data_IF_706545689045
#
_entry.id   IF_706545689045
#
_cell.length_a   1.000
_cell.length_b   1.000
_cell.length_c   1.000
_cell.angle_alpha   90.00
_cell.angle_beta   90.00
_cell.angle_gamma   90.00
#
_symmetry.space_group_name_H-M   'P 1'
#
loop_
_entity.id
_entity.type
_entity.pdbx_description
1 polymer ?
#
# COMPACT_ATOMS: atom_id res chain seq x y z
N UNK A 1 42.00 -14.23 -56.18
CA UNK A 1 41.84 -13.19 -55.70
C UNK A 1 41.47 -13.14 -54.42
N UNK A 2 42.53 -11.91 -53.96
CA UNK A 2 42.35 -11.35 -52.27
C UNK A 2 42.66 -10.19 -52.86
N UNK A 3 41.49 -9.20 -51.58
CA UNK A 3 42.31 -8.87 -50.78
C UNK A 3 41.18 -9.36 -49.55
N UNK A 4 42.06 -9.50 -47.78
CA UNK A 4 42.70 -8.78 -47.44
C UNK A 4 42.52 -7.34 -46.27
N UNK A 5 41.91 -7.41 -45.75
CA UNK A 5 41.90 -6.12 -44.88
C UNK A 5 42.24 -6.49 -43.68
N UNK A 6 43.81 -5.66 -42.96
CA UNK A 6 44.24 -6.13 -42.04
C UNK A 6 43.60 -4.62 -41.10
N UNK A 7 44.08 -5.09 -39.71
CA UNK A 7 43.52 -4.19 -38.78
C UNK A 7 44.15 -2.56 -38.65
N UNK A 8 44.12 -1.59 -37.54
CA UNK A 8 44.22 -0.40 -36.65
C UNK A 8 43.48 0.08 -36.17
N UNK A 9 43.38 -0.75 -35.02
CA UNK A 9 44.25 0.09 -33.78
C UNK A 9 43.26 1.55 -33.11
N UNK A 10 43.63 1.16 -31.72
CA UNK A 10 43.11 1.52 -30.27
C UNK A 10 43.03 3.93 -30.63
N UNK A 11 42.24 4.26 -29.92
CA UNK A 11 42.40 5.17 -28.70
C UNK A 11 41.12 5.09 -28.25
N UNK A 12 41.67 4.92 -26.68
CA UNK A 12 41.22 5.39 -25.43
C UNK A 12 41.22 6.92 -25.38
N UNK A 13 40.24 7.25 -25.09
CA UNK A 13 40.17 8.86 -24.37
C UNK A 13 39.08 8.78 -23.30
N UNK A 14 40.28 9.16 -21.95
CA UNK A 14 39.74 9.60 -20.87
C UNK A 14 39.08 10.44 -20.94
N UNK A 15 37.87 10.95 -20.18
CA UNK A 15 37.08 12.60 -20.25
C UNK A 15 36.92 12.31 -18.87
N UNK A 16 38.11 13.60 -17.73
CA UNK A 16 38.03 13.56 -16.72
C UNK A 16 36.57 14.48 -16.27
N UNK A 17 36.16 14.14 -14.94
CA UNK A 17 35.06 15.07 -14.17
C UNK A 17 36.04 16.79 -13.81
N UNK A 18 34.29 17.32 -13.83
CA UNK A 18 35.30 19.03 -13.39
C UNK A 18 34.80 18.81 -11.77
N UNK A 19 36.15 18.99 -10.92
CA UNK A 19 36.10 19.46 -9.79
C UNK A 19 36.54 20.89 -9.22
N UNK A 20 35.51 21.34 -8.94
CA UNK A 20 36.15 22.97 -8.39
C UNK A 20 34.33 23.94 -8.47
N UNK A 21 34.56 24.58 -7.19
CA UNK A 21 34.88 25.08 -6.21
C UNK A 21 34.20 25.32 -4.86
N UNK A 22 35.31 24.88 -4.21
CA UNK A 22 34.99 25.60 -2.23
C UNK A 22 35.29 26.71 -1.81
N UNK A 23 34.47 27.91 -1.71
CA UNK A 23 35.15 29.04 -1.55
C UNK A 23 34.41 29.51 0.00
N UNK A 24 35.96 29.37 1.03
CA UNK A 24 36.09 29.14 2.20
C UNK A 24 35.64 30.78 3.03
N UNK A 25 35.63 30.51 4.12
CA UNK A 25 34.64 31.43 5.13
C UNK A 25 34.97 32.72 5.26
N UNK A 26 34.37 33.25 6.16
CA UNK A 26 33.74 34.73 6.54
C UNK A 26 33.24 34.90 7.82
N UNK A 27 33.94 34.95 8.75
CA UNK A 27 33.67 35.22 10.30
C UNK A 27 32.64 36.81 10.29
N UNK A 28 31.88 36.46 10.99
CA UNK A 28 31.07 37.53 11.47
C UNK A 28 31.57 37.66 13.41
N UNK A 29 31.29 38.82 13.81
CA UNK A 29 32.06 38.82 15.34
C UNK A 29 30.92 38.95 16.36
N UNK A 30 31.29 38.41 17.77
CA UNK A 30 30.48 39.11 18.94
C UNK A 30 30.27 39.97 19.18
N UNK A 31 28.78 40.16 19.45
CA UNK A 31 27.79 40.94 20.27
C UNK A 31 28.20 42.19 20.56
N UNK A 32 27.28 43.21 21.01
CA UNK A 32 27.22 44.04 22.34
C UNK A 32 26.23 43.65 23.19
N UNK A 33 26.39 43.26 24.51
CA UNK A 33 25.57 43.47 25.72
C UNK A 33 25.28 45.19 26.43
N UNK A 34 24.80 44.80 27.44
CA UNK A 34 23.17 45.90 27.04
C UNK A 34 23.16 47.08 27.61
N UNK A 35 21.67 47.81 27.07
CA UNK A 35 21.03 48.47 27.71
C UNK A 35 19.52 48.69 28.13
N UNK A 36 19.58 48.81 29.08
CA UNK A 36 18.45 48.09 29.83
C UNK A 36 17.16 49.31 29.62
N UNK A 37 15.97 48.99 29.87
CA UNK A 37 14.65 49.20 29.38
C UNK A 37 13.21 49.40 28.40
N UNK A 38 12.68 47.80 28.75
CA UNK A 38 11.70 48.37 28.79
C UNK A 38 10.61 47.33 29.34
N UNK A 39 9.47 47.59 29.81
CA UNK A 39 8.43 47.03 30.19
C UNK A 39 7.51 46.39 29.48
N UNK A 40 6.90 44.58 29.61
CA UNK A 40 6.09 44.01 28.49
C UNK A 40 6.21 43.59 27.57
N UNK A 41 6.25 42.31 27.50
CA UNK A 41 6.17 41.60 26.19
C UNK A 41 5.52 40.45 26.65
N UNK A 42 4.33 40.66 26.70
CA UNK A 42 3.63 39.13 26.91
C UNK A 42 4.27 37.99 25.84
N UNK A 43 4.28 36.87 27.12
CA UNK A 43 5.39 35.67 26.42
C UNK A 43 4.13 35.18 25.31
N UNK A 44 4.17 35.34 24.04
CA UNK A 44 3.48 34.20 23.45
C UNK A 44 3.95 33.04 24.10
N UNK A 45 2.42 31.93 23.93
CA UNK A 45 2.86 30.32 24.21
C UNK A 45 3.39 30.10 23.26
N UNK A 46 4.32 28.77 23.50
CA UNK A 46 5.32 27.97 22.68
C UNK A 46 4.24 27.25 21.77
N UNK A 47 4.31 27.87 20.63
CA UNK A 47 3.16 27.30 19.43
C UNK A 47 3.80 25.65 19.61
N UNK A 48 3.25 24.96 20.02
CA UNK A 48 2.98 23.49 19.56
C UNK A 48 3.62 23.30 18.20
N UNK A 49 4.95 22.54 17.68
CA UNK A 49 5.09 21.97 16.32
C UNK A 49 4.26 20.83 16.56
N UNK A 50 3.06 21.00 15.71
CA UNK A 50 2.56 19.37 15.27
C UNK A 50 3.58 18.39 14.79
N UNK A 51 3.74 17.68 15.65
CA UNK A 51 4.02 16.31 15.31
C UNK A 51 4.25 15.94 13.71
N UNK A 52 4.94 15.93 13.05
CA UNK A 52 5.09 15.87 11.59
C UNK A 52 3.99 14.41 11.55
N UNK A 53 3.11 14.15 10.11
CA UNK A 53 2.50 13.13 10.22
C UNK A 53 3.58 12.12 9.73
N UNK A 54 3.13 10.98 10.57
CA UNK A 54 4.25 9.45 10.23
C UNK A 54 4.68 9.33 8.70
N UNK A 55 5.89 9.10 8.45
CA UNK A 55 6.82 9.00 7.06
C UNK A 55 5.78 8.18 6.53
N UNK A 56 5.41 8.06 5.32
CA UNK A 56 4.80 7.09 4.79
C UNK A 56 5.51 4.88 4.45
N UNK A 57 5.41 4.26 4.81
CA UNK A 57 5.94 3.02 4.87
C UNK A 57 6.89 2.84 3.69
N UNK A 58 8.17 2.71 4.31
CA UNK A 58 8.97 2.60 3.42
C UNK A 58 9.71 1.16 2.89
N UNK A 59 10.36 1.07 2.04
CA UNK A 59 10.86 -0.92 1.91
C UNK A 59 11.46 -1.46 2.79
N UNK A 60 11.38 -2.59 3.13
CA UNK A 60 12.48 -3.24 3.91
C UNK A 60 14.04 -3.29 3.47
N UNK A 61 14.87 -2.73 4.24
CA UNK A 61 15.78 -2.71 4.19
C UNK A 61 17.31 -4.09 4.57
N UNK A 62 16.07 -4.94 5.94
CA UNK A 62 16.77 -6.31 6.23
C UNK A 62 15.96 -7.00 5.88
N UNK A 63 16.59 -8.57 5.65
CA UNK A 63 16.18 -9.87 5.64
C UNK A 63 14.85 -10.04 6.04
N UNK A 64 14.90 -9.87 7.51
CA UNK A 64 14.31 -9.90 8.69
C UNK A 64 12.54 -9.14 8.34
N UNK A 65 12.67 -8.15 7.97
CA UNK A 65 11.91 -7.01 7.15
C UNK A 65 10.80 -7.52 6.26
N UNK A 66 11.67 -8.71 5.15
CA UNK A 66 11.17 -8.81 3.63
C UNK A 66 10.09 -10.10 3.98
N UNK A 67 9.83 -11.13 5.22
CA UNK A 67 8.78 -11.94 5.41
C UNK A 67 7.08 -10.88 5.30
N UNK A 68 6.33 -11.41 4.85
CA UNK A 68 5.40 -10.89 5.21
C UNK A 68 4.11 -10.76 3.56
N UNK A 69 3.06 -10.50 3.94
CA UNK A 69 2.10 -9.98 2.90
C UNK A 69 2.86 -8.82 1.63
N UNK A 70 2.69 -9.25 0.69
CA UNK A 70 2.77 -8.48 -1.02
C UNK A 70 2.15 -8.50 -1.79
N UNK A 71 1.85 -7.70 -2.43
CA UNK A 71 0.98 -7.26 -3.85
C UNK A 71 2.34 -7.34 -4.83
N UNK A 72 1.99 -8.42 -5.73
CA UNK A 72 2.62 -8.28 -6.92
C UNK A 72 1.35 -7.62 -8.35
N UNK A 73 2.03 -6.91 -8.57
CA UNK A 73 0.90 -6.63 -10.12
C UNK A 73 2.41 -6.56 -11.24
N UNK A 74 1.41 -6.31 -12.01
CA UNK A 74 2.02 -6.25 -13.41
C UNK A 74 1.50 -5.20 -14.52
N UNK A 75 2.69 -4.37 -14.64
CA UNK A 75 2.79 -2.67 -14.73
C UNK A 75 1.90 -2.84 -16.04
N UNK A 76 0.88 -1.64 -16.74
CA UNK A 76 0.36 -1.45 -17.51
C UNK A 76 -0.97 -2.32 -17.58
N UNK A 77 -1.21 -3.39 -16.64
CA UNK A 77 -2.21 -4.39 -16.57
C UNK A 77 -3.02 -3.97 -15.62
N UNK A 78 -3.96 -4.56 -15.16
CA UNK A 78 -4.97 -4.99 -14.11
C UNK A 78 -4.88 -5.90 -13.19
N UNK A 79 -3.78 -6.75 -14.15
CA UNK A 79 -3.54 -8.11 -12.93
C UNK A 79 -2.91 -7.91 -11.93
N UNK A 80 -3.21 -7.96 -10.74
CA UNK A 80 -2.51 -8.79 -9.55
C UNK A 80 -2.75 -9.87 -8.91
N UNK A 81 -1.60 -10.28 -7.82
CA UNK A 81 -1.80 -11.69 -7.01
C UNK A 81 -1.30 -11.33 -5.50
N UNK A 82 -1.77 -11.00 -4.73
CA UNK A 82 -1.86 -10.71 -3.06
C UNK A 82 -0.71 -12.43 -2.54
N UNK A 83 0.61 -12.18 -2.30
CA UNK A 83 1.30 -13.34 -2.06
C UNK A 83 1.83 -13.22 -0.57
N UNK A 84 2.10 -14.24 0.18
CA UNK A 84 2.95 -14.34 1.12
C UNK A 84 4.44 -14.75 0.92
N UNK A 85 5.51 -13.93 1.58
CA UNK A 85 7.22 -14.22 1.67
C UNK A 85 6.88 -14.72 2.99
N UNK A 86 7.48 -15.63 2.89
CA UNK A 86 7.93 -16.56 4.49
C UNK A 86 9.21 -17.23 4.39
N UNK A 87 9.53 -16.52 6.00
CA UNK A 87 11.15 -16.99 6.41
C UNK A 87 11.78 -18.16 5.99
N UNK A 88 10.79 -19.30 6.43
CA UNK A 88 10.74 -20.69 6.40
C UNK A 88 11.82 -21.44 5.05
N UNK A 89 12.75 -21.85 5.23
CA UNK A 89 13.30 -22.37 4.37
C UNK A 89 12.66 -23.83 3.49
N UNK A 90 12.49 -23.45 2.22
CA UNK A 90 12.33 -24.76 1.18
C UNK A 90 13.44 -25.36 0.08
N UNK A 91 13.10 -26.00 -0.60
CA UNK A 91 13.71 -26.89 -1.51
C UNK A 91 14.74 -25.49 -2.69
N UNK A 92 13.84 -24.29 -3.05
CA UNK A 92 14.17 -23.31 -3.63
C UNK A 92 14.34 -21.89 -3.11
N UNK A 93 14.92 -21.95 -1.78
CA UNK A 93 15.55 -20.95 -0.61
C UNK A 93 14.24 -20.76 -0.17
N UNK A 94 13.72 -19.25 0.42
CA UNK A 94 12.43 -19.34 1.39
C UNK A 94 11.20 -19.69 0.66
N UNK A 95 10.38 -20.12 1.80
CA UNK A 95 8.86 -20.21 0.98
C UNK A 95 8.05 -19.37 0.98
N UNK A 96 6.94 -19.47 -0.20
CA UNK A 96 6.16 -18.46 -0.40
C UNK A 96 4.84 -18.97 -0.47
N UNK A 97 3.41 -18.56 -0.21
CA UNK A 97 2.17 -18.92 -0.54
C UNK A 97 1.57 -17.83 -1.25
N UNK A 98 0.71 -18.46 -2.04
CA UNK A 98 -0.64 -17.44 -2.62
C UNK A 98 -1.48 -18.38 -2.91
N UNK A 99 -3.02 -17.20 -3.25
CA UNK A 99 -3.71 -18.40 -3.28
C UNK A 99 -4.05 -18.73 -4.88
N UNK A 100 -4.96 -19.92 -4.96
CA UNK A 100 -4.66 -20.16 -6.63
C UNK A 100 -5.35 -19.37 -7.28
N UNK A 101 -6.31 -18.44 -7.27
CA UNK A 101 -6.46 -17.64 -7.91
C UNK A 101 -5.25 -16.77 -9.04
N UNK A 102 -4.23 -16.78 -8.30
CA UNK A 102 -2.97 -15.82 -8.80
C UNK A 102 -2.63 -16.45 -9.67
N UNK A 103 -2.50 -17.93 -10.05
CA UNK A 103 -2.09 -18.09 -11.30
C UNK A 103 -2.65 -18.12 -12.82
N UNK A 104 -4.12 -17.63 -12.70
CA UNK A 104 -4.77 -16.89 -13.17
C UNK A 104 -5.01 -15.49 -13.45
N UNK A 105 -4.74 -15.03 -12.55
CA UNK A 105 -4.04 -13.30 -12.53
C UNK A 105 -2.39 -13.14 -12.66
N UNK A 106 -1.43 -13.57 -12.75
CA UNK A 106 0.04 -13.57 -13.31
C UNK A 106 0.32 -14.91 -13.36
N UNK A 107 0.09 -15.65 -15.15
CA UNK A 107 0.44 -16.80 -15.14
C UNK A 107 2.12 -16.76 -14.88
N UNK A 108 3.24 -15.86 -14.91
CA UNK A 108 4.15 -16.02 -14.35
C UNK A 108 4.59 -16.51 -12.91
N UNK A 109 3.76 -16.62 -12.17
CA UNK A 109 3.79 -17.34 -10.64
C UNK A 109 3.70 -18.78 -10.65
N UNK A 110 3.31 -19.53 -11.95
CA UNK A 110 3.26 -20.91 -12.03
C UNK A 110 4.53 -21.29 -12.10
N UNK A 111 5.62 -20.56 -12.30
CA UNK A 111 7.49 -21.33 -12.76
C UNK A 111 7.67 -20.76 -11.10
N UNK A 112 7.20 -20.33 -9.82
CA UNK A 112 7.89 -19.73 -8.74
C UNK A 112 7.99 -20.76 -8.20
N UNK A 113 9.18 -21.11 -7.01
CA UNK A 113 9.16 -22.15 -6.54
C UNK A 113 9.23 -21.68 -5.05
N UNK A 114 10.07 -20.51 -5.06
CA UNK A 114 10.91 -19.80 -3.77
C UNK A 114 10.61 -18.35 -3.97
N UNK A 115 11.48 -17.34 -3.03
CA UNK A 115 12.11 -16.35 -3.12
C UNK A 115 13.44 -16.30 -2.44
N UNK A 116 14.33 -15.47 -2.94
CA UNK A 116 15.96 -15.23 -1.84
C UNK A 116 15.67 -13.67 -1.92
N UNK A 117 16.54 -13.04 -1.04
CA UNK A 117 17.14 -11.43 -0.51
C UNK A 117 18.49 -11.85 -0.48
N UNK A 118 19.10 -11.02 -1.08
CA UNK A 118 20.56 -10.45 -1.06
C UNK A 118 20.89 -8.80 -1.55
N UNK A 119 21.71 -8.62 -1.36
CA UNK A 119 22.02 -7.19 -1.69
C UNK A 119 21.22 -6.08 -2.81
N UNK A 120 21.14 -6.75 -3.84
CA UNK A 120 20.24 -6.94 -4.93
C UNK A 120 18.79 -6.24 -4.76
N UNK A 121 18.59 -6.92 -3.71
CA UNK A 121 17.14 -6.87 -3.79
C UNK A 121 16.36 -8.19 -3.61
N UNK A 122 15.24 -8.68 -3.72
CA UNK A 122 14.03 -9.68 -3.31
C UNK A 122 14.08 -10.30 -5.02
N UNK A 123 14.47 -11.84 -5.07
CA UNK A 123 14.22 -12.35 -5.95
C UNK A 123 13.12 -13.71 -6.01
N UNK A 124 12.11 -13.51 -7.07
CA UNK A 124 11.44 -14.52 -7.43
C UNK A 124 12.15 -15.99 -7.72
N UNK A 125 11.90 -17.46 -7.34
CA UNK A 125 13.10 -18.03 -8.42
C UNK A 125 12.56 -19.36 -8.81
N UNK A 126 12.92 -19.93 -9.73
CA UNK A 126 12.20 -21.47 -10.57
C UNK A 126 12.93 -22.54 -9.13
N UNK A 127 12.46 -23.86 -9.56
CA UNK A 127 12.71 -24.86 -8.53
C UNK A 127 14.22 -25.13 -8.59
N UNK A 128 14.99 -24.81 -9.67
CA UNK A 128 16.19 -25.13 -9.95
C UNK A 128 17.05 -23.66 -9.15
N UNK A 129 16.52 -22.62 -8.55
CA UNK A 129 17.15 -21.61 -7.45
C UNK A 129 17.39 -20.10 -9.12
N UNK A 130 16.50 -20.55 -10.06
CA UNK A 130 17.16 -19.59 -11.43
C UNK A 130 15.94 -18.23 -10.93
N UNK A 131 16.47 -17.04 -10.98
CA UNK A 131 15.59 -16.02 -10.93
C UNK A 131 14.30 -15.95 -12.10
N UNK A 132 13.37 -15.91 -11.53
CA UNK A 132 12.03 -15.44 -12.88
C UNK A 132 12.39 -13.95 -12.71
N UNK A 133 11.90 -13.34 -11.29
CA UNK A 133 12.06 -11.95 -11.22
C UNK A 133 13.13 -11.28 -10.47
N UNK A 134 13.86 -10.51 -10.85
CA UNK A 134 14.97 -9.90 -9.90
C UNK A 134 13.90 -8.67 -9.39
N UNK A 135 13.75 -8.15 -8.20
CA UNK A 135 13.30 -6.78 -7.53
C UNK A 135 14.66 -5.86 -7.52
N UNK A 136 14.39 -5.20 -7.62
CA UNK A 136 15.10 -3.91 -7.64
C UNK A 136 14.38 -2.50 -6.76
N UNK A 137 14.81 -1.70 -6.03
CA UNK A 137 14.38 -0.37 -5.40
C UNK A 137 14.15 0.34 -6.19
N UNK A 138 12.59 0.65 -6.83
CA UNK A 138 12.36 2.10 -6.76
C UNK A 138 12.55 3.16 -6.57
N UNK A 139 13.27 4.09 -6.70
CA UNK A 139 12.80 5.38 -6.36
C UNK A 139 12.58 6.47 -5.33
N UNK A 140 10.89 5.59 -5.73
CA UNK A 140 10.12 5.59 -4.72
C UNK A 140 10.21 5.42 -3.20
N UNK A 141 10.90 4.27 -3.40
CA UNK A 141 11.28 3.86 -1.92
C UNK A 141 10.01 2.62 -1.68
N UNK A 142 8.85 2.63 -2.42
CA UNK A 142 7.66 2.13 -1.85
C UNK A 142 7.49 0.57 -2.55
N UNK A 143 7.84 1.03 -3.75
CA UNK A 143 7.61 -0.41 -4.23
C UNK A 143 9.43 -0.88 -4.80
N UNK A 144 9.42 -2.80 -4.99
CA UNK A 144 10.12 -3.23 -5.37
C UNK A 144 10.00 -3.54 -7.27
N UNK A 145 10.52 -3.26 -8.54
CA UNK A 145 10.44 -3.41 -9.73
C UNK A 145 11.47 -4.58 -10.23
N UNK A 146 10.42 -5.68 -11.07
CA UNK A 146 11.73 -6.33 -12.01
C UNK A 146 11.22 -5.82 -13.08
N UNK A 147 12.59 -6.06 -13.86
CA UNK A 147 11.80 -5.93 -15.53
C UNK A 147 12.72 -7.36 -16.19
N UNK A 148 11.47 -7.82 -16.63
CA UNK A 148 11.98 -9.10 -18.43
C UNK A 148 12.75 -8.64 -19.77
N UNK A 149 13.79 -9.01 -19.84
CA UNK A 149 13.79 -8.87 -21.63
C UNK A 149 12.80 -8.63 -23.04
N UNK A 150 11.59 -9.60 -22.26
CA UNK A 150 10.24 -8.86 -23.21
C UNK A 150 10.03 -7.77 -22.94
N UNK A 151 10.33 -6.83 -21.89
CA UNK A 151 9.92 -5.58 -21.54
C UNK A 151 8.72 -5.62 -20.61
N UNK A 152 8.15 -6.82 -20.72
CA UNK A 152 7.22 -6.68 -19.35
C UNK A 152 7.86 -6.28 -17.96
N UNK A 153 6.90 -5.39 -17.19
CA UNK A 153 7.62 -4.53 -15.73
C UNK A 153 6.76 -5.36 -14.68
N UNK A 154 7.46 -5.82 -13.44
CA UNK A 154 6.74 -6.27 -12.32
C UNK A 154 6.75 -4.86 -11.42
N UNK A 155 5.55 -5.17 -10.34
CA UNK A 155 5.64 -3.99 -9.07
C UNK A 155 5.60 -4.99 -7.94
N UNK A 156 6.19 -4.88 -6.86
CA UNK A 156 6.47 -5.93 -6.33
C UNK A 156 5.37 -4.76 -4.51
N UNK A 157 4.91 -4.69 -3.76
CA UNK A 157 4.29 -3.56 -2.88
C UNK A 157 4.42 -4.58 -1.56
N UNK A 158 4.83 -3.96 -0.75
CA UNK A 158 4.23 -4.43 0.66
C UNK A 158 3.08 -3.97 1.34
N UNK A 159 2.29 -5.10 1.84
CA UNK A 159 1.11 -4.62 2.42
C UNK A 159 0.82 -5.14 3.84
N UNK A 160 1.66 -5.85 4.63
CA UNK A 160 1.80 -6.25 5.45
C UNK A 160 3.22 -7.01 6.10
N UNK A 161 4.02 -6.56 5.84
CA UNK A 161 5.72 -7.04 6.25
C UNK A 161 5.55 -7.12 8.12
N UNK A 162 6.31 -8.42 8.55
CA UNK A 162 7.07 -7.55 10.26
C UNK A 162 7.57 -7.09 10.54
N UNK A 163 8.13 -6.01 9.74
CA UNK A 163 8.51 -4.45 10.52
C UNK A 163 7.51 -3.24 10.47
N UNK A 164 6.52 -3.45 10.00
CA UNK A 164 5.63 -2.77 9.91
C UNK A 164 4.21 -3.33 11.38
N UNK A 165 4.34 -4.40 11.78
CA UNK A 165 3.76 -4.92 12.46
C UNK A 165 3.98 -4.30 13.92
N UNK A 166 3.35 -3.53 14.67
CA UNK A 166 3.35 -2.74 15.50
C UNK A 166 4.25 -3.51 17.18
N UNK A 167 5.45 -3.16 17.40
CA UNK A 167 6.23 -3.95 18.52
C UNK A 167 5.23 -3.96 19.29
N UNK A 168 4.43 -4.66 20.05
CA UNK A 168 3.48 -5.40 20.89
C UNK A 168 4.37 -4.52 21.87
N UNK A 169 3.73 -3.78 22.93
CA UNK A 169 4.25 -3.33 24.05
C UNK A 169 4.83 -4.24 25.05
N UNK A 170 6.22 -4.31 25.08
CA UNK A 170 6.60 -5.53 26.09
C UNK A 170 6.42 -4.83 27.44
N UNK A 171 5.00 -5.35 27.93
CA UNK A 171 5.01 -5.77 29.00
C UNK A 171 6.10 -6.19 30.09
N UNK A 172 6.53 -5.31 30.78
CA UNK A 172 7.29 -6.10 32.15
C UNK A 172 7.12 -7.48 32.33
N UNK A 173 8.36 -8.40 31.83
CA UNK A 173 8.07 -9.39 33.10
C UNK A 173 8.48 -9.04 34.32
N UNK A 174 7.48 -8.95 34.84
CA UNK A 174 8.01 -9.31 36.77
C UNK A 174 8.16 -11.08 36.76
N UNK A 175 9.26 -10.81 36.86
CA UNK A 175 10.03 -11.70 37.60
C UNK A 175 9.37 -12.26 38.74
N UNK A 176 8.59 -13.50 39.40
CA UNK A 176 8.07 -13.76 40.81
C UNK A 176 7.03 -15.08 40.33
N UNK A 177 7.51 -16.05 40.97
CA UNK A 177 7.33 -17.42 41.16
C UNK A 177 6.33 -16.85 42.63
N UNK A 178 5.73 -17.27 42.13
CA UNK A 178 4.97 -18.00 43.99
C UNK A 178 3.80 -18.86 43.95
N UNK A 179 3.63 -20.31 44.08
CA UNK A 179 2.59 -20.78 44.38
C UNK A 179 0.88 -20.90 44.11
N UNK A 180 0.34 -21.75 42.96
CA UNK A 180 -0.77 -21.92 42.98
C UNK A 180 -1.48 -22.54 44.10
N UNK A 181 -3.16 -21.39 44.34
CA UNK A 181 -4.16 -22.38 45.32
C UNK A 181 -5.02 -22.64 44.39
N UNK A 182 -5.33 -23.88 44.69
CA UNK A 182 -6.78 -24.83 44.43
C UNK A 182 -8.04 -23.62 44.14
N UNK A 183 -9.27 -24.32 43.23
CA UNK A 183 -10.30 -23.18 42.95
C UNK A 183 -10.95 -23.86 44.32
N UNK A 184 -11.45 -22.14 44.67
CA UNK A 184 -12.77 -22.15 45.73
C UNK A 184 -13.49 -21.47 44.81
N UNK A 185 -15.33 -21.92 45.10
CA UNK A 185 -16.09 -21.29 44.28
C UNK A 185 -16.96 -19.90 44.00
N UNK A 186 -17.24 -19.63 42.38
CA UNK A 186 -18.15 -18.84 42.40
C UNK A 186 -18.46 -17.43 43.20
N UNK A 187 -17.74 -16.79 43.59
CA UNK A 187 -17.92 -14.95 44.00
C UNK A 187 -19.17 -14.56 42.78
N UNK A 188 -20.53 -14.58 42.77
CA UNK A 188 -21.21 -13.59 41.81
C UNK A 188 -20.32 -12.22 41.26
N UNK A 189 -20.04 -11.80 40.35
CA UNK A 189 -19.39 -10.67 39.64
C UNK A 189 -20.63 -9.33 39.92
N UNK A 190 -20.29 -8.42 40.22
CA UNK A 190 -21.31 -7.52 40.56
C UNK A 190 -21.61 -6.90 38.98
N UNK A 191 -22.29 -6.77 38.72
CA UNK A 191 -22.50 -6.30 37.28
C UNK A 191 -21.74 -4.87 36.98
N UNK A 192 -20.85 -5.01 35.30
CA UNK A 192 -20.17 -4.04 35.56
C UNK A 192 -21.16 -2.15 34.82
N UNK A 193 -20.77 -0.94 35.42
CA UNK A 193 -21.46 -0.29 35.13
C UNK A 193 -21.45 -0.13 33.86
N UNK A 194 -22.50 0.02 32.88
CA UNK A 194 -23.01 0.32 31.14
C UNK A 194 -21.99 1.75 31.35
N UNK A 195 -21.09 2.71 32.03
CA UNK A 195 -20.15 3.50 32.06
C UNK A 195 -18.54 2.93 30.81
N UNK A 196 -18.37 1.59 30.94
CA UNK A 196 -17.32 1.45 30.40
C UNK A 196 -17.15 0.45 29.49
N UNK A 197 -18.21 0.14 28.57
CA UNK A 197 -18.46 -0.32 27.26
C UNK A 197 -18.36 0.88 26.02
N UNK A 198 -18.22 2.20 26.44
CA UNK A 198 -18.55 3.29 25.38
C UNK A 198 -16.62 3.50 25.77
N UNK A 199 -15.61 2.45 24.56
CA UNK A 199 -14.84 3.19 23.46
C UNK A 199 -15.05 2.34 22.37
N UNK A 200 -16.33 3.32 21.90
CA UNK A 200 -16.69 3.33 20.73
C UNK A 200 -15.08 4.12 20.05
N UNK A 201 -14.95 3.04 18.86
CA UNK A 201 -14.17 3.31 17.75
C UNK A 201 -14.45 4.68 17.17
N UNK A 202 -12.90 6.14 17.29
CA UNK A 202 -14.02 7.08 16.88
C UNK A 202 -14.21 6.55 15.67
N UNK A 203 -15.53 7.23 15.34
CA UNK A 203 -16.55 7.49 14.05
C UNK A 203 -15.72 8.69 13.33
N UNK A 204 -14.76 8.47 12.57
CA UNK A 204 -14.66 9.68 12.14
C UNK A 204 -15.79 10.63 11.38
N UNK A 205 -16.35 11.58 11.61
CA UNK A 205 -17.82 12.46 11.19
C UNK A 205 -17.75 11.56 9.33
N UNK A 206 -19.07 10.43 9.36
CA UNK A 206 -19.23 10.34 8.14
C UNK A 206 -19.20 11.59 6.88
N UNK A 207 -17.98 11.83 6.35
CA UNK A 207 -18.68 12.81 5.07
C UNK A 207 -19.79 12.77 4.61
N UNK A 208 -20.51 13.63 4.17
CA UNK A 208 -21.76 13.79 3.14
C UNK A 208 -21.75 12.26 2.53
N UNK A 209 -22.96 11.61 2.11
CA UNK A 209 -22.98 10.24 2.21
C UNK A 209 -23.13 10.64 0.51
N UNK A 210 -23.02 9.69 -0.28
CA UNK A 210 -23.16 9.50 -1.76
C UNK A 210 -24.77 10.45 -2.44
N UNK A 211 -24.58 11.40 -2.87
CA UNK A 211 -25.69 11.68 -3.46
C UNK A 211 -25.94 11.24 -4.78
N UNK A 212 -27.76 11.30 -5.08
CA UNK A 212 -28.34 10.66 -6.08
C UNK A 212 -27.47 11.38 -7.77
N UNK A 213 -27.30 10.67 -8.68
CA UNK A 213 -27.26 11.30 -9.60
C UNK A 213 -26.37 10.67 -10.52
N UNK A 214 -25.19 11.14 -11.33
CA UNK A 214 -24.55 10.17 -12.38
C UNK A 214 -23.03 9.96 -11.68
N UNK A 215 -22.73 8.73 -11.75
CA UNK A 215 -21.12 8.21 -11.49
C UNK A 215 -20.33 7.38 -12.55
N UNK A 216 -19.14 7.99 -13.21
CA UNK A 216 -18.50 7.75 -13.89
C UNK A 216 -17.65 6.31 -12.94
N UNK A 217 -16.92 5.21 -13.50
CA UNK A 217 -16.66 4.18 -13.33
C UNK A 217 -14.89 4.41 -14.06
N UNK A 218 -14.04 4.72 -12.79
CA UNK A 218 -12.81 4.90 -13.00
C UNK A 218 -12.25 3.58 -12.58
N UNK A 219 -11.24 3.26 -13.84
CA UNK A 219 -10.39 1.06 -13.87
C UNK A 219 -9.25 2.29 -13.35
N UNK A 220 -8.05 1.15 -13.52
CA UNK A 220 -6.74 1.95 -12.81
C UNK A 220 -5.75 2.70 -14.00
N UNK A 221 -6.35 2.54 -15.39
CA UNK A 221 -5.54 3.54 -16.46
C UNK A 221 -6.66 4.02 -17.35
N UNK A 222 -7.97 3.55 -17.59
CA UNK A 222 -9.45 3.43 -18.41
C UNK A 222 -9.97 4.47 -17.09
N UNK A 223 -10.19 5.64 -17.38
CA UNK A 223 -11.46 6.57 -16.78
C UNK A 223 -12.32 6.72 -17.25
N UNK A 224 -13.57 7.13 -16.49
CA UNK A 224 -15.01 6.92 -16.84
C UNK A 224 -15.60 6.02 -18.58
N UNK A 225 -15.12 4.89 -18.19
CA UNK A 225 -15.77 3.48 -19.12
C UNK A 225 -16.99 3.53 -18.99
N UNK A 226 -17.85 3.29 -17.99
CA UNK A 226 -18.94 3.56 -17.85
C UNK A 226 -19.41 4.25 -16.88
N UNK A 227 -21.03 4.73 -17.36
CA UNK A 227 -21.76 5.56 -16.00
C UNK A 227 -22.89 4.97 -15.97
N UNK A 228 -22.92 5.26 -14.24
CA UNK A 228 -24.15 4.77 -13.69
C UNK A 228 -24.99 5.65 -13.28
N UNK A 229 -26.58 5.68 -13.16
CA UNK A 229 -27.06 6.98 -12.36
C UNK A 229 -27.58 6.13 -10.87
N UNK A 230 -27.52 6.87 -9.83
CA UNK A 230 -28.10 6.08 -8.47
C UNK A 230 -28.87 7.31 -8.24
N UNK A 231 -30.22 6.67 -7.94
CA UNK A 231 -31.41 7.38 -8.20
C UNK A 231 -31.21 7.63 -6.20
N UNK A 232 -32.89 8.02 -5.73
CA UNK A 232 -33.22 8.45 -4.23
C UNK A 232 -32.20 7.71 -3.16
N UNK A 233 -32.08 8.24 -2.02
CA UNK A 233 -31.35 6.84 -1.67
C UNK A 233 -31.68 5.60 -1.05
N UNK A 234 -31.09 4.81 -1.18
CA UNK A 234 -31.96 3.08 -1.34
C UNK A 234 -32.15 2.56 -2.40
N UNK A 235 -32.40 3.46 -3.78
CA UNK A 235 -33.13 3.53 -5.27
C UNK A 235 -32.38 2.35 -5.99
N UNK A 236 -32.80 2.89 -7.02
CA UNK A 236 -32.40 2.02 -8.26
C UNK A 236 -30.62 2.38 -8.56
N UNK A 237 -30.46 1.35 -9.38
CA UNK A 237 -28.61 1.53 -9.78
C UNK A 237 -29.57 1.47 -11.71
N UNK A 238 -29.15 2.51 -12.42
CA UNK A 238 -29.31 2.20 -13.68
C UNK A 238 -28.05 2.61 -14.51
N UNK A 239 -27.17 1.38 -15.23
CA UNK A 239 -26.20 1.32 -16.12
C UNK A 239 -26.36 2.43 -17.17
N UNK A 240 -26.01 3.22 -17.56
CA UNK A 240 -25.98 4.44 -18.90
C UNK A 240 -25.90 3.80 -19.94
N UNK A 241 -26.26 3.69 -21.05
CA UNK A 241 -26.25 3.30 -22.21
C UNK A 241 -24.75 3.57 -22.65
N UNK A 242 -23.53 2.52 -23.19
CA UNK A 242 -22.27 2.92 -23.87
C UNK A 242 -21.58 2.87 -22.87
N UNK A 243 -21.77 1.92 -22.42
CA UNK A 243 -20.55 1.20 -21.05
C UNK A 243 -20.01 0.29 -21.74
N UNK A 244 -18.53 0.64 -21.35
CA UNK A 244 -17.63 -0.39 -21.84
C UNK A 244 -16.90 -1.18 -21.33
N UNK A 245 -17.46 -1.38 -20.16
CA UNK A 245 -16.99 -2.00 -19.00
C UNK A 245 -17.60 -3.34 -18.31
N UNK A 246 -17.00 -4.95 -18.88
CA UNK A 246 -17.48 -5.64 -19.10
C UNK A 246 -17.82 -6.63 -17.71
N UNK A 247 -17.17 -6.09 -16.14
CA UNK A 247 -17.68 -6.14 -15.31
C UNK A 247 -18.28 -5.65 -14.79
N UNK A 248 -18.49 -4.25 -15.17
CA UNK A 248 -19.86 -3.77 -14.46
C UNK A 248 -21.55 -4.29 -15.53
N UNK A 249 -21.04 -4.43 -16.34
CA UNK A 249 -22.28 -5.13 -17.31
C UNK A 249 -22.68 -6.40 -16.86
N UNK A 250 -21.71 -6.92 -16.41
CA UNK A 250 -21.85 -8.56 -15.61
C UNK A 250 -22.54 -8.36 -14.32
N UNK A 251 -22.00 -7.80 -13.60
CA UNK A 251 -22.56 -7.08 -12.42
C UNK A 251 -23.82 -6.96 -12.18
N UNK A 252 -24.49 -5.97 -13.55
CA UNK A 252 -25.40 -5.61 -13.55
C UNK A 252 -26.25 -4.82 -11.98
N UNK A 253 -25.94 -3.61 -11.77
CA UNK A 253 -26.06 -3.17 -10.42
C UNK A 253 -27.63 -2.49 -10.84
N UNK A 254 -28.40 -3.33 -9.37
CA UNK A 254 -29.99 -2.85 -9.64
C UNK A 254 -30.34 -1.97 -9.05
N UNK A 255 -29.03 -2.13 -7.92
CA UNK A 255 -29.96 -1.53 -6.20
C UNK A 255 -28.66 -0.64 -5.41
N UNK A 256 -28.58 0.57 -5.08
CA UNK A 256 -27.53 0.98 -4.02
C UNK A 256 -28.51 0.89 -2.39
N UNK A 257 -27.36 1.55 -1.77
CA UNK A 257 -27.93 1.86 -0.12
C UNK A 257 -26.37 2.70 0.60
N UNK A 258 -26.87 3.42 1.17
CA UNK A 258 -25.78 3.77 2.19
C UNK A 258 -26.01 3.93 3.58
N UNK A 259 -25.14 2.82 4.03
CA UNK A 259 -25.21 2.92 5.49
C UNK A 259 -23.41 2.69 6.60
N UNK A 260 -23.90 3.17 7.58
CA UNK A 260 -22.62 3.29 7.96
C UNK A 260 -21.35 3.20 7.63
N UNK A 261 -21.43 4.56 6.79
CA UNK A 261 -19.80 5.31 6.11
C UNK A 261 -19.98 4.54 4.61
N UNK A 262 -20.91 3.83 4.04
CA UNK A 262 -20.43 2.11 3.15
C UNK A 262 -21.55 2.37 2.18
N UNK A 263 -21.08 2.90 1.19
CA UNK A 263 -22.34 2.33 0.23
C UNK A 263 -22.37 0.74 -0.52
N UNK A 264 -23.12 0.37 -0.87
CA UNK A 264 -23.54 -0.92 -1.25
C UNK A 264 -24.12 -0.87 -2.47
N UNK A 265 -23.32 -1.65 -3.61
CA UNK A 265 -23.99 -1.68 -4.69
C UNK A 265 -24.56 -3.25 -5.28
N UNK A 266 -25.95 -3.55 -5.17
CA UNK A 266 -26.57 -4.81 -5.28
C UNK A 266 -26.70 -5.28 -6.81
N UNK A 267 -26.30 -6.36 -7.28
CA UNK A 267 -26.40 -6.57 -8.31
C UNK A 267 -27.72 -7.04 -8.91
N UNK A 268 -28.06 -7.61 -9.90
CA UNK A 268 -29.19 -8.40 -10.42
C UNK A 268 -29.29 -9.47 -9.57
N UNK A 269 -28.18 -9.89 -9.99
CA UNK A 269 -28.25 -11.66 -9.33
C UNK A 269 -27.74 -11.73 -7.44
N UNK A 270 -27.76 -10.50 -7.23
CA UNK A 270 -27.83 -10.46 -5.15
C UNK A 270 -26.86 -10.32 -5.11
N UNK A 271 -25.59 -10.60 -6.25
CA UNK A 271 -24.58 -10.37 -5.49
C UNK A 271 -24.11 -8.78 -4.77
N UNK A 272 -22.97 -8.74 -3.82
CA UNK A 272 -23.02 -7.23 -3.67
C UNK A 272 -21.22 -6.44 -3.56
N UNK A 273 -21.11 -5.38 -3.80
CA UNK A 273 -20.04 -4.74 -3.79
C UNK A 273 -19.86 -3.68 -2.93
N UNK A 274 -19.11 -3.47 -1.84
CA UNK A 274 -19.11 -2.11 -0.78
C UNK A 274 -18.51 -1.17 -1.14
N UNK A 275 -18.39 -0.18 -1.17
CA UNK A 275 -17.44 0.89 -1.61
C UNK A 275 -17.66 1.74 -0.25
N UNK A 276 -16.50 2.67 -0.11
CA UNK A 276 -16.31 3.52 0.83
C UNK A 276 -15.22 4.66 0.35
N UNK A 277 -15.83 6.22 1.36
CA UNK A 277 -15.34 7.54 0.45
C UNK A 277 -13.79 7.23 0.37
N UNK A 278 -13.27 7.69 -0.67
CA UNK A 278 -12.15 7.55 -0.85
C UNK A 278 -11.98 9.85 -1.10
N UNK A 279 -12.56 10.46 -0.94
CA UNK A 279 -12.56 11.86 -0.86
C UNK A 279 -13.28 12.45 -2.53
N UNK A 280 -13.38 13.53 -2.46
CA UNK A 280 -13.73 14.28 -3.79
C UNK A 280 -15.03 13.22 -4.68
N UNK A 281 -15.77 13.32 -3.45
CA UNK A 281 -17.05 12.53 -4.57
C UNK A 281 -16.55 11.17 -5.19
N UNK A 282 -15.19 10.69 -4.51
CA UNK A 282 -15.23 9.44 -5.02
C UNK A 282 -15.43 8.21 -4.23
N UNK A 283 -15.60 7.17 -4.59
CA UNK A 283 -16.12 5.65 -3.89
C UNK A 283 -14.89 4.34 -4.31
N UNK A 284 -14.34 4.52 -3.65
CA UNK A 284 -13.33 3.05 -3.84
C UNK A 284 -14.14 1.88 -3.52
N UNK A 285 -14.09 0.64 -4.02
CA UNK A 285 -14.18 -0.66 -3.55
C UNK A 285 -13.47 -1.26 -2.15
N UNK A 286 -14.43 -1.92 -1.29
CA UNK A 286 -13.56 -2.50 0.00
C UNK A 286 -14.40 -4.02 -0.19
N UNK A 287 -13.43 -5.02 0.27
CA UNK A 287 -11.72 -5.08 0.04
C UNK A 287 -11.36 -4.66 -1.43
N UNK A 288 -10.39 -3.98 -2.12
CA UNK A 288 -9.87 -3.58 -3.00
C UNK A 288 -9.42 -5.41 -3.89
N UNK A 289 -10.07 -5.91 -4.09
CA UNK A 289 -10.12 -6.81 -4.94
C UNK A 289 -10.53 -7.02 -6.22
N UNK A 290 -9.50 -7.79 -7.58
CA UNK A 290 -9.93 -7.79 -8.68
C UNK A 290 -9.68 -6.39 -9.37
N UNK A 291 -10.05 -5.95 -10.32
CA UNK A 291 -10.01 -5.08 -11.30
C UNK A 291 -10.39 -3.31 -10.24
N UNK A 292 -9.47 -2.74 -10.44
CA UNK A 292 -9.64 -0.91 -9.63
C UNK A 292 -11.05 -0.70 -10.22
N UNK A 293 -11.84 -0.58 -9.08
CA UNK A 293 -13.30 0.19 -9.28
C UNK A 293 -13.51 1.23 -8.19
N UNK A 294 -13.66 2.47 -9.06
CA UNK A 294 -13.63 3.77 -8.38
C UNK A 294 -14.70 4.34 -8.78
N UNK A 295 -15.94 4.49 -8.20
CA UNK A 295 -17.11 5.24 -8.89
C UNK A 295 -16.67 7.18 -8.23
N UNK A 296 -16.80 8.02 -9.41
CA UNK A 296 -16.68 9.43 -8.93
C UNK A 296 -18.00 10.18 -9.80
N UNK A 297 -18.69 10.83 -8.89
CA UNK A 297 -19.84 11.72 -8.93
C UNK A 297 -19.27 12.72 -10.26
N UNK A 298 -20.15 12.29 -11.03
CA UNK A 298 -20.00 13.10 -12.28
C UNK A 298 -21.52 14.30 -12.31
N UNK A 299 -21.20 15.72 -12.24
CA UNK A 299 -22.33 16.50 -12.62
C UNK A 299 -23.44 16.44 -13.78
#
# INVERSE_FOLDING_TARGET
>A
MRPAQAALLAALALIPWPAAAQEDPAASPAAPEPSLLNPGTLAAPPIATPAAPPAPPSLPERLSEVPGTWDLSRDGTNRRCVMNLRSENGDAGQKLSFPAGCRRALPIVNGIAGWLFSDRGVRLVDRNVRPILEFVRRPDQRSLVAKLEGGETYSLVPLDIAAMRPAASAAPYIAGVETAPAPSPLRTAPAVPAELQRTTAATAPAGPGPAPGVYALDRFQERDTCRITLDGAGGGVHVVPGCHDGGLEVFDPVRWRYANGRMTLTAKRGHTIDLVPSGDGRWRREPEVGTTFVLRQVD
#
